data_IF_854555418316
#
_entry.id   IF_854555418316
#
_cell.length_a   1.000
_cell.length_b   1.000
_cell.length_c   1.000
_cell.angle_alpha   90.00
_cell.angle_beta   90.00
_cell.angle_gamma   90.00
#
_symmetry.space_group_name_H-M   'P 1'
#
loop_
_entity.id
_entity.type
_entity.pdbx_description
1 polymer ?
#
# COMPACT_ATOMS: atom_id res chain seq x y z
N UNK A 1 -13.89 14.45 -8.73
CA UNK A 1 -15.22 13.84 -7.77
C UNK A 1 -14.98 12.73 -6.46
N UNK A 2 -15.56 13.54 -5.76
CA UNK A 2 -15.09 12.77 -3.95
C UNK A 2 -15.55 11.38 -4.28
N UNK A 3 -15.15 10.62 -3.37
CA UNK A 3 -15.49 9.01 -3.36
C UNK A 3 -17.26 9.08 -3.23
N UNK A 4 -17.48 7.66 -4.12
CA UNK A 4 -18.95 7.85 -3.95
C UNK A 4 -19.63 6.92 -2.50
N UNK A 5 -18.48 6.33 -1.98
CA UNK A 5 -18.65 5.84 -0.71
C UNK A 5 -18.71 6.51 0.44
N UNK A 6 -19.37 6.60 1.88
CA UNK A 6 -19.65 7.16 3.21
C UNK A 6 -18.07 7.41 3.84
N UNK A 7 -17.47 5.95 3.19
CA UNK A 7 -15.82 5.48 4.17
C UNK A 7 -15.27 4.81 3.22
N UNK A 8 -14.84 4.04 3.55
CA UNK A 8 -13.26 3.64 2.99
C UNK A 8 -14.56 2.86 1.74
N UNK A 9 -13.54 2.88 0.53
CA UNK A 9 -13.50 2.25 -0.80
C UNK A 9 -12.91 1.08 -1.00
N UNK A 10 -13.90 -0.06 -0.87
CA UNK A 10 -13.31 -1.76 -0.89
C UNK A 10 -12.91 -1.83 -2.32
N UNK A 11 -13.17 -1.17 -3.01
CA UNK A 11 -12.51 -1.45 -4.73
C UNK A 11 -10.45 -1.03 -4.46
N UNK A 12 -10.51 -0.16 -3.68
CA UNK A 12 -8.89 0.31 -3.69
C UNK A 12 -7.96 -0.52 -3.04
N UNK A 13 -8.82 -1.65 -2.41
CA UNK A 13 -7.40 -2.88 -1.99
C UNK A 13 -7.21 -3.62 -2.92
N UNK A 14 -7.67 -3.31 -4.17
CA UNK A 14 -6.70 -4.11 -5.53
C UNK A 14 -5.07 -3.35 -5.46
N UNK A 15 -4.50 -4.89 -6.00
CA UNK A 15 -3.07 -4.26 -6.01
C UNK A 15 -2.58 -3.15 -7.01
N UNK A 16 -3.21 -2.95 -7.89
CA UNK A 16 -3.48 -2.03 -8.76
C UNK A 16 -3.15 -0.63 -8.47
N UNK A 17 -4.34 -0.07 -7.42
CA UNK A 17 -4.70 0.95 -6.45
C UNK A 17 -3.62 1.04 -5.28
N UNK A 18 -3.22 -0.08 -4.63
CA UNK A 18 -3.05 0.09 -3.53
C UNK A 18 -1.44 0.80 -2.95
N UNK A 19 -0.55 -0.01 -3.49
CA UNK A 19 0.62 1.18 -3.93
C UNK A 19 0.61 2.71 -3.80
N UNK A 20 -0.30 3.44 -4.62
CA UNK A 20 -0.79 4.98 -5.14
C UNK A 20 -0.96 5.30 -3.51
N UNK A 21 -2.42 4.73 -3.49
CA UNK A 21 -3.00 4.81 -2.26
C UNK A 21 -2.75 4.52 -1.08
N UNK A 22 -1.81 4.33 -0.24
CA UNK A 22 -0.62 3.92 0.17
C UNK A 22 -0.05 5.20 0.49
N UNK A 23 0.94 5.73 -0.47
CA UNK A 23 2.22 6.72 -0.59
C UNK A 23 0.93 8.09 -0.25
N UNK A 24 -0.35 7.83 -1.01
CA UNK A 24 -0.71 9.20 -0.70
C UNK A 24 -1.33 9.21 0.48
N UNK A 25 -1.80 8.12 1.38
CA UNK A 25 -2.20 8.38 2.54
C UNK A 25 -1.57 9.03 3.40
N UNK A 26 -0.37 8.59 3.18
CA UNK A 26 0.97 9.00 4.21
C UNK A 26 1.13 10.09 4.20
N UNK A 27 1.30 10.59 2.78
CA UNK A 27 1.18 12.12 2.24
C UNK A 27 0.30 13.13 2.95
N UNK A 28 -0.80 12.56 2.70
CA UNK A 28 -1.94 13.48 3.38
C UNK A 28 -2.36 13.54 5.13
N UNK A 29 -2.04 12.42 5.60
CA UNK A 29 -2.11 12.33 6.83
C UNK A 29 -0.51 13.25 7.46
N UNK A 30 0.43 12.92 6.81
CA UNK A 30 1.77 13.70 6.97
C UNK A 30 1.09 15.68 7.17
N UNK A 31 0.38 15.69 5.90
CA UNK A 31 0.09 17.42 5.79
C UNK A 31 -0.82 17.30 6.56
N UNK A 32 -1.96 16.76 7.47
CA UNK A 32 -2.90 16.59 7.84
C UNK A 32 -2.66 17.38 9.77
N UNK A 33 -1.43 16.26 9.61
CA UNK A 33 -1.01 16.78 10.90
C UNK A 33 -0.04 17.64 11.49
N UNK A 34 1.13 17.97 10.22
CA UNK A 34 2.44 18.88 10.68
C UNK A 34 1.94 20.18 11.01
N UNK A 35 0.42 20.75 10.26
CA UNK A 35 -0.06 22.24 10.72
C UNK A 35 -0.30 22.45 12.51
N UNK A 36 -0.51 20.69 13.13
CA UNK A 36 -1.62 21.16 14.54
C UNK A 36 -0.42 19.82 15.78
N UNK A 37 0.54 20.33 15.16
CA UNK A 37 1.81 19.53 16.13
C UNK A 37 2.32 20.79 16.70
N UNK A 38 2.45 20.47 18.09
CA UNK A 38 3.20 22.07 19.28
C UNK A 38 4.71 21.88 18.32
N UNK A 39 5.41 22.81 18.46
CA UNK A 39 6.60 23.22 17.85
C UNK A 39 7.75 22.11 18.52
N UNK A 40 7.77 21.62 19.47
CA UNK A 40 8.31 20.54 19.86
C UNK A 40 9.02 19.46 19.17
N UNK A 41 7.57 19.24 18.38
CA UNK A 41 7.84 17.76 17.14
C UNK A 41 7.66 18.45 15.77
N UNK A 42 8.23 17.10 15.62
CA UNK A 42 8.64 17.17 13.88
C UNK A 42 8.21 15.69 12.96
N UNK A 43 7.61 16.18 12.58
CA UNK A 43 7.43 15.47 11.60
C UNK A 43 7.79 14.64 10.54
N UNK A 44 7.90 13.92 10.05
CA UNK A 44 8.96 13.10 9.20
C UNK A 44 8.28 11.57 8.06
N UNK A 45 7.87 11.58 7.04
CA UNK A 45 7.95 10.48 6.31
C UNK A 45 9.08 9.79 6.18
N UNK A 46 8.89 8.60 6.68
CA UNK A 46 10.27 7.52 6.35
C UNK A 46 9.95 6.27 5.74
N UNK A 47 11.10 5.61 4.72
CA UNK A 47 10.85 4.22 4.25
C UNK A 47 11.41 3.39 4.91
N UNK A 48 11.06 2.20 4.59
CA UNK A 48 11.54 0.92 5.32
C UNK A 48 11.74 0.22 3.29
N UNK A 49 13.06 -0.44 3.28
CA UNK A 49 13.33 -1.13 1.88
C UNK A 49 13.61 -2.56 2.32
N UNK A 50 13.27 -2.90 1.59
CA UNK A 50 14.11 -4.49 1.79
C UNK A 50 14.33 -4.85 0.12
N UNK A 51 15.41 -5.21 -0.27
CA UNK A 51 16.38 -5.67 -1.40
C UNK A 51 16.24 -7.37 -1.58
N UNK A 52 14.99 -7.75 -2.22
CA UNK A 52 15.12 -9.30 -2.68
C UNK A 52 16.11 -9.62 -3.75
N UNK A 53 16.93 -10.51 -3.81
CA UNK A 53 17.83 -10.66 -4.51
C UNK A 53 17.23 -11.96 -5.40
N UNK A 54 16.88 -12.36 -6.91
CA UNK A 54 16.34 -13.40 -7.39
C UNK A 54 17.44 -13.97 -8.45
N UNK A 55 17.81 -14.99 -8.30
CA UNK A 55 18.03 -16.02 -9.32
C UNK A 55 17.68 -15.51 -10.64
N UNK A 56 18.33 -14.98 -11.68
CA UNK A 56 17.59 -14.36 -12.61
C UNK A 56 16.87 -16.04 -13.54
N UNK A 57 15.54 -16.26 -13.13
CA UNK A 57 14.73 -16.70 -14.04
C UNK A 57 13.91 -15.46 -15.20
N UNK A 58 14.11 -16.31 -16.44
CA UNK A 58 13.17 -15.75 -17.12
C UNK A 58 12.33 -14.64 -17.16
N UNK A 59 12.13 -13.15 -17.45
CA UNK A 59 11.20 -12.24 -16.37
C UNK A 59 9.89 -13.05 -17.06
N UNK A 60 9.50 -13.27 -15.83
CA UNK A 60 7.45 -12.87 -15.87
C UNK A 60 7.70 -11.31 -15.44
N UNK A 61 7.05 -10.82 -16.91
CA UNK A 61 6.98 -9.89 -16.63
C UNK A 61 5.51 -9.39 -16.22
N UNK A 62 6.85 -8.37 -14.67
CA UNK A 62 5.90 -7.40 -14.43
C UNK A 62 5.99 -6.17 -14.49
N UNK A 63 5.30 -5.43 -15.45
CA UNK A 63 5.49 -4.06 -16.05
C UNK A 63 4.74 -2.97 -15.06
N UNK A 64 5.51 -2.76 -13.77
CA UNK A 64 5.37 -1.40 -13.25
C UNK A 64 5.96 0.13 -13.94
N UNK A 65 5.59 0.03 -15.38
CA UNK A 65 5.95 1.87 -15.58
C UNK A 65 5.27 1.72 -17.22
N UNK A 66 4.76 2.97 -17.56
CA UNK A 66 3.64 3.35 -18.56
C UNK A 66 4.70 3.02 -19.63
N UNK A 67 5.92 2.66 -20.09
CA UNK A 67 6.86 2.89 -21.57
C UNK A 67 6.08 1.44 -22.00
N UNK A 68 5.00 2.09 -23.07
CA UNK A 68 4.71 0.76 -24.46
C UNK A 68 6.30 0.80 -24.89
N UNK A 69 6.58 -0.89 -25.24
CA UNK A 69 7.45 -1.45 -25.73
C UNK A 69 7.14 -0.64 -27.47
N UNK A 70 8.34 -0.10 -27.66
CA UNK A 70 7.84 0.46 -28.88
C UNK A 70 8.51 -0.81 -29.86
N UNK A 71 7.29 -1.56 -30.66
CA UNK A 71 7.23 -2.63 -31.43
C UNK A 71 8.88 -2.54 -32.19
N UNK A 72 9.97 -3.31 -32.35
CA UNK A 72 10.70 -3.98 -33.01
C UNK A 72 10.16 -4.43 -34.29
N UNK A 73 9.94 -3.59 -35.30
CA UNK A 73 9.51 -4.88 -36.49
C UNK A 73 10.67 -5.92 -36.53
N UNK A 74 10.18 -6.78 -37.10
CA UNK A 74 10.71 -7.85 -37.01
C UNK A 74 10.89 -8.18 -38.71
N UNK A 75 12.67 -8.20 -39.09
CA UNK A 75 13.08 -8.06 -40.25
C UNK A 75 12.16 -9.13 -41.45
N UNK A 76 11.47 -8.20 -42.12
CA UNK A 76 10.95 -9.37 -43.86
C UNK A 76 12.26 -10.23 -44.10
N UNK A 77 11.08 -11.11 -44.18
CA UNK A 77 12.46 -12.39 -45.35
C UNK A 77 12.44 -11.70 -46.65
N UNK A 78 13.31 -11.51 -47.26
CA UNK A 78 13.40 -11.26 -48.50
C UNK A 78 13.56 -12.52 -49.26
N UNK A 79 12.51 -12.27 -50.14
CA UNK A 79 12.52 -13.23 -51.30
C UNK A 79 13.66 -13.79 -52.23
N UNK A 80 13.95 -14.91 -52.28
CA UNK A 80 15.27 -15.02 -53.40
C UNK A 80 15.15 -15.13 -54.61
N UNK A 81 16.02 -13.81 -55.22
CA UNK A 81 16.15 -13.73 -56.61
C UNK A 81 17.32 -14.31 -57.02
N UNK A 82 17.86 -15.29 -57.49
CA UNK A 82 19.33 -15.97 -58.04
C UNK A 82 19.77 -15.43 -59.04
N UNK A 83 20.95 -15.25 -58.88
CA UNK A 83 22.33 -14.95 -59.47
C UNK A 83 23.24 -15.25 -59.25
N UNK A 84 23.46 -15.99 -60.40
CA UNK A 84 24.80 -16.56 -60.01
C UNK A 84 25.84 -15.48 -60.87
N UNK A 85 27.31 -15.71 -59.80
CA UNK A 85 28.44 -15.01 -59.77
C UNK A 85 30.24 -14.77 -58.39
N UNK A 86 31.18 -15.52 -58.79
CA UNK A 86 31.79 -14.89 -58.39
C UNK A 86 32.38 -15.42 -56.71
N UNK A 87 32.83 -16.75 -56.67
CA UNK A 87 33.30 -17.08 -55.49
C UNK A 87 34.40 -15.66 -55.20
N UNK A 88 34.17 -14.95 -54.03
CA UNK A 88 35.49 -14.66 -53.37
C UNK A 88 35.68 -15.34 -52.40
N UNK A 89 36.39 -16.07 -51.71
CA UNK A 89 36.49 -16.50 -50.28
C UNK A 89 36.81 -15.19 -49.41
N UNK A 90 35.92 -15.29 -48.56
CA UNK A 90 35.96 -14.11 -47.49
C UNK A 90 36.46 -15.38 -46.37
N UNK A 91 36.99 -14.92 -46.04
CA UNK A 91 37.63 -15.62 -44.85
C UNK A 91 36.92 -15.44 -43.27
N UNK A 92 36.15 -16.51 -43.44
CA UNK A 92 34.84 -16.71 -42.02
C UNK A 92 36.25 -15.98 -40.82
N UNK A 93 36.27 -14.86 -40.34
CA UNK A 93 36.51 -14.56 -38.84
C UNK A 93 35.47 -15.79 -38.17
N UNK A 94 36.09 -16.33 -37.26
CA UNK A 94 36.15 -17.10 -36.07
C UNK A 94 35.81 -15.96 -34.66
N UNK A 95 34.63 -16.43 -34.56
CA UNK A 95 34.35 -15.54 -33.20
C UNK A 95 35.17 -16.13 -31.85
N UNK A 96 35.50 -15.58 -30.79
CA UNK A 96 36.12 -15.98 -29.84
C UNK A 96 34.54 -16.10 -28.89
N UNK A 97 34.22 -17.45 -28.27
CA UNK A 97 33.88 -17.75 -27.35
C UNK A 97 33.05 -16.52 -25.81
N UNK A 98 32.30 -15.92 -26.07
CA UNK A 98 32.18 -15.19 -25.14
C UNK A 98 31.90 -15.89 -23.62
N UNK A 99 32.35 -15.23 -22.53
CA UNK A 99 32.02 -15.16 -21.51
C UNK A 99 30.63 -14.62 -21.26
N UNK A 100 29.57 -15.80 -20.38
CA UNK A 100 28.21 -15.19 -20.29
C UNK A 100 28.42 -14.59 -18.39
N UNK A 101 27.95 -13.19 -18.34
CA UNK A 101 27.65 -13.14 -16.98
C UNK A 101 26.57 -12.68 -16.88
N UNK A 102 25.66 -13.38 -16.03
CA UNK A 102 24.04 -13.08 -15.34
C UNK A 102 23.67 -12.49 -14.60
N UNK A 103 23.63 -11.09 -14.86
CA UNK A 103 22.97 -10.85 -13.53
C UNK A 103 22.16 -11.32 -12.89
N UNK A 104 21.72 -10.85 -11.56
CA UNK A 104 20.88 -10.66 -10.28
C UNK A 104 19.86 -10.08 -10.65
N UNK A 105 18.59 -9.86 -10.76
CA UNK A 105 17.46 -8.77 -10.71
C UNK A 105 17.51 -8.34 -9.13
N UNK A 106 17.54 -7.51 -8.80
CA UNK A 106 17.11 -6.88 -7.65
C UNK A 106 16.08 -5.95 -8.04
N UNK A 107 14.49 -6.91 -7.00
CA UNK A 107 13.39 -6.07 -6.48
C UNK A 107 13.44 -5.16 -5.26
N UNK A 108 13.82 -3.78 -5.21
CA UNK A 108 13.77 -2.77 -4.17
C UNK A 108 12.44 -2.70 -4.10
N UNK A 109 11.29 -3.34 -2.80
CA UNK A 109 10.08 -2.56 -2.46
C UNK A 109 10.38 -1.50 -1.63
N UNK A 110 9.41 -0.68 -1.34
CA UNK A 110 9.67 0.26 -0.27
C UNK A 110 8.15 0.62 0.37
N UNK A 111 8.02 0.88 1.72
CA UNK A 111 7.18 1.24 2.05
C UNK A 111 7.05 2.55 3.21
N UNK A 112 6.30 3.31 3.06
CA UNK A 112 6.46 4.99 3.98
C UNK A 112 5.99 5.11 5.07
N UNK A 113 6.03 5.71 5.74
CA UNK A 113 5.51 5.35 7.06
C UNK A 113 6.02 6.93 7.94
N UNK A 114 4.76 7.22 9.41
CA UNK A 114 5.34 8.78 9.79
C UNK A 114 6.11 8.36 11.00
N UNK A 115 6.76 8.98 11.49
CA UNK A 115 7.43 9.50 12.64
C UNK A 115 7.15 10.91 12.73
N UNK A 116 7.13 10.89 13.99
CA UNK A 116 6.82 11.91 14.80
C UNK A 116 7.78 12.00 15.86
N UNK A 117 9.04 12.70 16.44
CA UNK A 117 9.91 13.16 17.11
C UNK A 117 10.34 14.34 17.78
N UNK A 118 10.45 14.10 19.05
CA UNK A 118 10.75 15.39 19.80
C UNK A 118 12.02 15.68 19.44
N UNK A 119 12.13 17.14 18.96
CA UNK A 119 13.03 17.77 18.34
C UNK A 119 13.85 18.23 19.73
N UNK A 120 14.05 18.22 21.08
CA UNK A 120 14.50 18.64 21.81
C UNK A 120 15.84 17.59 22.67
N UNK A 121 14.75 16.24 22.62
CA UNK A 121 15.59 15.21 22.60
C UNK A 121 16.30 14.00 21.49
N UNK A 122 16.05 14.50 20.18
CA UNK A 122 15.68 13.87 19.24
C UNK A 122 15.79 12.23 19.79
N UNK A 123 14.06 12.42 20.13
CA UNK A 123 13.83 10.86 20.52
C UNK A 123 12.55 10.96 20.08
N UNK A 124 12.26 9.57 19.50
CA UNK A 124 11.26 8.97 18.27
C UNK A 124 9.79 8.86 19.71
N UNK A 125 8.80 9.20 19.30
CA UNK A 125 7.51 9.68 20.04
C UNK A 125 5.96 8.73 19.71
N UNK A 126 6.68 8.68 18.24
CA UNK A 126 4.94 7.69 17.80
C UNK A 126 5.43 7.48 16.02
N UNK A 127 4.88 6.21 16.04
CA UNK A 127 4.78 5.84 14.77
C UNK A 127 3.86 5.40 14.11
N UNK A 128 3.27 6.07 12.76
CA UNK A 128 2.04 5.67 12.08
C UNK A 128 2.55 5.04 10.85
N UNK A 129 1.68 3.87 10.90
CA UNK A 129 1.79 2.85 9.72
C UNK A 129 0.15 2.88 9.40
N UNK A 130 -0.10 2.84 7.61
CA UNK A 130 -0.83 2.53 6.62
C UNK A 130 -0.51 1.00 6.77
N UNK A 131 -0.89 0.15 6.86
CA UNK A 131 -0.44 -1.50 6.48
C UNK A 131 -0.66 -2.08 4.94
N UNK A 132 0.47 -2.88 4.50
CA UNK A 132 -0.15 -3.05 3.08
C UNK A 132 -0.03 -4.39 2.61
N UNK A 133 -0.36 -5.04 1.43
CA UNK A 133 -0.53 -6.35 1.44
C UNK A 133 0.84 -7.41 2.07
N UNK A 134 1.67 -6.69 1.56
CA UNK A 134 3.18 -7.16 2.05
C UNK A 134 3.17 -7.88 3.55
N UNK A 135 2.79 -6.73 4.20
CA UNK A 135 2.60 -6.86 6.10
C UNK A 135 1.75 -7.91 6.46
N UNK A 136 0.70 -8.40 5.58
CA UNK A 136 -0.01 -9.68 5.64
C UNK A 136 0.01 -10.39 4.80
N UNK A 137 0.82 -10.47 3.95
CA UNK A 137 1.07 -12.49 3.78
C UNK A 137 2.46 -12.71 3.96
N UNK A 138 2.65 -13.92 3.90
CA UNK A 138 3.53 -14.82 5.12
C UNK A 138 5.04 -14.13 3.94
N UNK A 139 6.32 -13.32 4.71
CA UNK A 139 7.23 -13.89 4.33
C UNK A 139 7.83 -12.85 4.72
N UNK A 140 9.15 -12.18 4.17
CA UNK A 140 10.52 -11.47 5.08
C UNK A 140 9.55 -9.91 5.10
N UNK A 141 8.55 -9.38 4.32
CA UNK A 141 7.89 -8.36 4.84
C UNK A 141 7.17 -8.12 6.19
N UNK A 142 6.30 -9.29 6.47
CA UNK A 142 5.42 -9.59 7.54
C UNK A 142 6.84 -9.43 8.61
N UNK A 143 7.44 -10.33 8.40
CA UNK A 143 8.74 -10.73 9.28
C UNK A 143 9.12 -9.23 10.00
N UNK A 144 9.73 -8.62 8.89
CA UNK A 144 10.33 -7.12 9.55
C UNK A 144 9.33 -6.12 10.27
N UNK A 145 8.30 -6.53 9.43
CA UNK A 145 7.08 -5.52 10.47
C UNK A 145 6.62 -5.91 11.32
N UNK A 146 6.66 -6.90 12.34
CA UNK A 146 6.52 -7.15 13.11
C UNK A 146 7.20 -7.37 13.85
N UNK A 147 9.00 -7.41 13.62
CA UNK A 147 10.08 -7.14 14.32
C UNK A 147 10.03 -5.23 14.44
N UNK A 148 10.04 -4.80 13.66
CA UNK A 148 9.93 -3.27 14.02
C UNK A 148 8.33 -2.73 14.74
N UNK A 149 7.18 -3.44 15.23
CA UNK A 149 5.95 -3.63 15.76
C UNK A 149 6.75 -3.78 17.24
N UNK A 150 7.53 -5.24 17.48
CA UNK A 150 7.86 -5.19 18.69
C UNK A 150 9.00 -4.33 19.33
N UNK A 151 10.00 -3.56 18.91
CA UNK A 151 10.29 -2.98 18.62
C UNK A 151 10.28 -1.66 19.57
N UNK A 152 8.50 -0.70 18.85
CA UNK A 152 7.87 -0.06 19.28
C UNK A 152 7.73 -0.15 21.00
N UNK A 153 6.69 -1.27 20.47
CA UNK A 153 6.00 -1.55 22.20
C UNK A 153 7.19 -1.55 23.22
N UNK A 154 8.53 -2.34 23.04
CA UNK A 154 9.46 -2.96 23.86
C UNK A 154 10.30 -1.25 24.05
N UNK A 155 10.74 -0.33 23.31
CA UNK A 155 10.74 1.25 23.36
C UNK A 155 9.88 1.99 23.92
N UNK A 156 8.78 1.64 24.19
CA UNK A 156 7.79 2.38 24.88
C UNK A 156 7.02 4.05 23.68
N UNK A 157 7.61 3.93 22.21
CA UNK A 157 7.46 4.51 21.35
C UNK A 157 5.37 4.36 21.26
N UNK A 158 4.92 5.20 20.79
CA UNK A 158 3.32 5.06 20.48
C UNK A 158 3.39 4.46 19.28
N UNK A 159 2.38 3.74 18.79
CA UNK A 159 2.53 2.95 17.67
C UNK A 159 0.89 3.40 17.19
N UNK A 160 0.37 3.29 16.72
CA UNK A 160 -0.50 3.83 15.13
C UNK A 160 -0.30 3.06 13.79
N UNK A 161 -1.89 1.97 14.15
CA UNK A 161 -1.63 1.17 13.01
C UNK A 161 -2.83 1.05 12.38
N UNK A 162 -2.99 1.96 10.76
CA UNK A 162 -4.20 1.71 9.84
C UNK A 162 -4.35 0.48 9.01
N UNK A 163 -5.12 -0.31 9.63
CA UNK A 163 -5.74 -1.86 8.60
C UNK A 163 -6.42 -1.61 8.14
N UNK A 164 -6.78 -1.45 6.86
CA UNK A 164 -7.81 -0.77 5.74
C UNK A 164 -8.53 -2.25 4.96
N UNK A 165 -7.43 -3.32 5.01
CA UNK A 165 -6.56 -4.27 4.06
C UNK A 165 -8.03 -5.70 4.93
N UNK A 166 -8.97 -5.97 4.19
CA UNK A 166 -9.55 -7.12 4.50
C UNK A 166 -8.69 -8.69 4.59
N UNK A 167 -7.96 -8.44 3.09
CA UNK A 167 -7.27 -10.00 3.11
C UNK A 167 -6.35 -10.00 3.98
N UNK A 168 -5.31 -11.16 4.19
CA UNK A 168 -4.29 -11.54 4.75
C UNK A 168 -4.06 -11.93 5.82
N UNK A 169 -3.59 -11.88 7.03
CA UNK A 169 -3.01 -12.31 8.05
C UNK A 169 -3.32 -11.04 9.38
N UNK A 170 -4.14 -11.57 10.26
CA UNK A 170 -4.19 -10.45 11.24
C UNK A 170 -2.59 -10.22 11.87
N UNK A 171 -2.12 -8.37 11.83
CA UNK A 171 -0.90 -8.03 11.94
C UNK A 171 -0.61 -7.50 12.59
N UNK A 172 -1.31 -6.19 13.41
CA UNK A 172 -2.09 -4.93 14.22
C UNK A 172 -1.63 -5.96 15.50
N UNK A 173 -0.90 -5.27 15.97
CA UNK A 173 -0.58 -5.58 17.53
C UNK A 173 -1.45 -6.12 18.40
N UNK A 174 -2.59 -5.91 18.16
CA UNK A 174 -3.96 -6.47 19.21
C UNK A 174 -4.13 -8.18 19.16
N UNK A 175 -3.70 -8.66 20.25
CA UNK A 175 -3.85 -9.53 19.88
C UNK A 175 -5.54 -10.44 19.43
N UNK A 176 -5.63 -11.41 18.60
CA UNK A 176 -6.40 -11.57 17.59
C UNK A 176 -8.01 -11.76 18.66
N UNK A 177 -7.75 -12.97 19.92
CA UNK A 177 -8.91 -12.43 21.31
C UNK A 177 -9.45 -11.33 21.41
N UNK A 178 -8.84 -10.50 21.21
CA UNK A 178 -9.12 -9.39 22.08
C UNK A 178 -10.06 -8.59 20.98
N UNK A 179 -10.32 -8.78 19.63
CA UNK A 179 -10.68 -8.70 18.61
C UNK A 179 -11.96 -8.86 18.86
N UNK A 180 -12.45 -10.28 18.64
CA UNK A 180 -13.60 -11.17 18.75
C UNK A 180 -15.02 -10.38 19.25
N UNK A 181 -14.80 -9.85 20.22
CA UNK A 181 -16.27 -9.31 20.75
C UNK A 181 -16.58 -7.76 19.99
N UNK A 182 -15.33 -7.52 18.80
CA UNK A 182 -15.65 -6.21 17.82
C UNK A 182 -16.01 -6.72 16.26
N UNK A 183 -15.97 -8.08 16.47
CA UNK A 183 -16.57 -8.48 14.91
C UNK A 183 -17.93 -8.10 14.41
N UNK A 184 -18.54 -8.11 13.46
CA UNK A 184 -17.56 -7.95 12.58
C UNK A 184 -17.04 -6.12 11.93
N UNK A 185 -16.51 -6.76 11.34
CA UNK A 185 -15.75 -4.87 11.02
C UNK A 185 -14.47 -5.84 9.28
N UNK A 186 -14.71 -4.41 8.77
CA UNK A 186 -14.20 -4.39 8.11
C UNK A 186 -12.59 -4.36 7.53
N UNK A 187 -11.93 -3.34 8.20
CA UNK A 187 -10.79 -3.01 8.93
C UNK A 187 -10.43 -2.82 10.01
N UNK A 188 -9.45 -1.98 10.63
CA UNK A 188 -9.26 -2.17 12.02
C UNK A 188 -8.02 -0.35 12.40
N UNK A 189 -8.62 0.22 13.36
CA UNK A 189 -7.45 1.22 13.43
C UNK A 189 -7.28 0.63 15.05
N UNK A 190 -5.82 0.90 15.03
CA UNK A 190 -5.16 0.84 16.24
C UNK A 190 -4.49 1.55 16.83
N UNK A 191 -4.48 2.51 18.05
CA UNK A 191 -3.71 3.34 18.61
C UNK A 191 -3.05 2.49 20.32
N UNK A 192 -2.04 2.64 20.20
CA UNK A 192 -1.03 1.98 21.30
C UNK A 192 -0.50 3.04 22.14
N UNK A 193 -0.42 3.30 23.17
CA UNK A 193 0.62 4.45 23.93
C UNK A 193 1.74 3.64 25.10
N UNK A 194 2.38 4.05 24.41
CA UNK A 194 4.10 3.23 24.95
C UNK A 194 3.87 3.51 26.71
N UNK A 195 3.17 4.93 27.35
CA UNK A 195 2.82 4.69 28.72
C UNK A 195 2.02 3.94 29.51
N UNK A 196 0.90 3.25 28.62
CA UNK A 196 -0.21 2.41 28.99
C UNK A 196 -0.24 0.94 28.09
N UNK A 197 1.30 0.45 28.58
CA UNK A 197 1.30 -0.70 27.33
C UNK A 197 0.36 -1.95 27.34
N UNK A 198 -0.33 -1.82 28.58
CA UNK A 198 -1.76 -3.14 28.50
C UNK A 198 -3.04 -2.21 27.66
N UNK A 199 -2.91 -1.71 26.88
CA UNK A 199 -4.28 -0.96 26.54
C UNK A 199 -4.04 -0.31 25.01
N UNK A 200 -5.01 -0.77 24.46
CA UNK A 200 -5.32 -0.14 22.99
C UNK A 200 -6.39 0.40 22.87
N UNK A 201 -6.55 1.42 22.16
CA UNK A 201 -7.59 2.57 21.29
C UNK A 201 -8.03 1.88 20.53
N UNK A 202 -9.01 1.23 19.84
CA UNK A 202 -9.43 0.32 18.73
C UNK A 202 -11.03 1.15 17.99
N UNK A 203 -10.76 1.26 16.87
CA UNK A 203 -11.28 1.70 16.07
C UNK A 203 -12.19 0.72 14.55
N UNK A 204 -13.12 0.12 15.23
CA UNK A 204 -13.64 -1.11 13.40
C UNK A 204 -13.94 0.10 12.75
N UNK A 205 -13.28 -0.70 11.19
CA UNK A 205 -14.11 0.09 10.21
C UNK A 205 -15.01 -0.95 9.74
N UNK A 206 -15.79 0.15 9.34
CA UNK A 206 -17.28 -0.81 8.88
C UNK A 206 -17.53 0.31 7.71
N UNK A 207 -18.00 -0.17 6.43
CA UNK A 207 -18.15 -0.19 5.14
C UNK A 207 -18.76 0.69 4.89
N UNK A 208 -20.12 1.01 5.57
CA UNK A 208 -21.11 1.88 5.47
C UNK A 208 -21.29 3.08 6.22
N UNK A 209 -20.00 3.00 7.03
CA UNK A 209 -19.69 4.35 8.08
C UNK A 209 -18.28 5.14 7.59
N UNK A 210 -18.31 6.42 7.70
CA UNK A 210 -17.11 6.78 7.32
C UNK A 210 -16.34 6.28 8.50
N UNK A 211 -14.92 6.48 7.63
CA UNK A 211 -13.58 6.41 8.47
C UNK A 211 -13.59 7.16 9.76
N UNK A 212 -12.95 6.81 10.83
CA UNK A 212 -12.67 7.28 11.99
C UNK A 212 -11.66 9.13 12.19
N UNK A 213 -12.01 9.58 13.06
CA UNK A 213 -10.94 10.55 14.01
C UNK A 213 -10.31 9.76 15.14
N UNK A 214 -9.40 10.01 14.59
CA UNK A 214 -8.46 9.43 15.59
C UNK A 214 -7.65 10.53 16.62
N UNK A 215 -7.59 9.54 17.81
CA UNK A 215 -6.27 10.86 18.66
C UNK A 215 -4.90 10.35 18.42
N UNK A 216 -3.74 11.06 17.82
CA UNK A 216 -2.35 10.67 17.75
C UNK A 216 -1.52 10.47 18.99
N UNK A 217 -1.40 10.13 19.59
CA UNK A 217 -0.22 9.96 20.88
C UNK A 217 0.91 10.98 21.10
N UNK A 218 0.87 12.12 22.18
CA UNK A 218 2.23 12.68 22.20
C UNK A 218 3.03 11.97 23.13
N UNK A 219 4.04 12.76 23.99
CA UNK A 219 4.34 12.54 24.76
C UNK A 219 3.17 12.61 26.27
N UNK A 220 3.28 12.29 27.09
CA UNK A 220 2.19 11.97 28.31
C UNK A 220 2.05 13.32 28.92
N UNK A 221 2.95 14.15 28.72
CA UNK A 221 2.96 15.34 29.36
C UNK A 221 2.00 16.90 28.29
N UNK A 222 1.91 16.10 26.98
CA UNK A 222 1.53 16.76 25.85
C UNK A 222 -0.23 16.19 25.31
N UNK A 223 -0.69 17.36 25.15
CA UNK A 223 -2.41 17.09 24.44
C UNK A 223 -2.22 16.07 23.06
N UNK A 224 -3.10 15.15 22.91
CA UNK A 224 -2.94 14.35 21.83
C UNK A 224 -3.56 14.91 20.23
N UNK A 225 -2.97 15.04 18.78
CA UNK A 225 -3.38 15.92 17.79
C UNK A 225 -4.42 14.72 17.42
N UNK A 226 -5.71 15.14 17.06
CA UNK A 226 -6.21 14.78 15.59
C UNK A 226 -5.96 14.90 14.84
N UNK A 227 -6.23 13.53 13.75
CA UNK A 227 -6.52 13.29 12.47
C UNK A 227 -7.74 12.44 12.31
N UNK A 228 -8.02 12.70 11.26
CA UNK A 228 -9.38 12.52 10.68
C UNK A 228 -8.88 11.66 9.11
N UNK A 229 -9.04 10.71 9.22
CA UNK A 229 -8.83 9.37 8.45
C UNK A 229 -9.93 9.72 7.10
N UNK A 230 -11.24 10.46 7.37
CA UNK A 230 -12.11 10.23 6.65
C UNK A 230 -11.26 11.40 5.58
N UNK A 231 -10.78 12.16 5.85
CA UNK A 231 -10.48 13.60 4.82
C UNK A 231 -9.10 12.92 4.35
N UNK A 232 -8.33 12.44 5.25
CA UNK A 232 -6.81 12.10 4.02
C UNK A 232 -7.80 10.80 3.34
N UNK A 233 -8.59 10.03 3.50
CA UNK A 233 -8.55 9.02 2.61
C UNK A 233 -9.93 9.78 1.46
N UNK A 234 -10.60 10.96 1.54
CA UNK A 234 -11.01 11.76 0.15
C UNK A 234 -10.05 12.57 -0.63
N UNK A 235 -8.98 13.22 0.52
CA UNK A 235 -8.01 14.08 -0.34
C UNK A 235 -7.23 12.43 -1.27
N UNK A 236 -6.92 11.59 -0.64
CA UNK A 236 -6.35 10.74 -1.78
C UNK A 236 -7.19 10.04 -2.67
N UNK A 237 -8.32 9.51 -2.83
CA UNK A 237 -9.13 9.57 -3.77
C UNK A 237 -9.48 10.55 -4.86
N UNK A 238 -9.85 12.03 -4.62
CA UNK A 238 -9.85 12.91 -5.19
C UNK A 238 -8.77 13.24 -6.19
N UNK A 239 -7.31 13.38 -5.10
CA UNK A 239 -6.17 13.62 -6.18
C UNK A 239 -5.64 12.39 -6.81
N UNK A 240 -6.07 10.76 -6.36
CA UNK A 240 -5.48 10.03 -6.91
C UNK A 240 -6.93 9.92 -8.53
N UNK A 241 -7.27 10.47 -8.51
CA UNK A 241 -8.81 10.23 -9.27
C UNK A 241 -9.07 8.67 -9.71
N UNK A 242 -9.30 8.09 -8.59
CA UNK A 242 -9.59 6.75 -8.52
C UNK A 242 -11.12 6.47 -9.66
N UNK A 243 -11.63 7.24 -9.92
CA UNK A 243 -12.98 7.45 -9.82
C UNK A 243 -12.68 7.62 -11.43
N UNK A 244 -11.77 7.25 -12.15
CA UNK A 244 -11.94 7.14 -13.54
C UNK A 244 -11.41 6.14 -14.04
N UNK A 245 -10.67 5.07 -13.05
CA UNK A 245 -9.85 3.94 -13.16
C UNK A 245 -10.73 2.51 -12.84
N UNK A 246 -11.50 3.19 -11.47
CA UNK A 246 -12.29 1.69 -10.84
C UNK A 246 -13.48 1.59 -11.87
N UNK A 247 -13.90 0.28 -12.10
CA UNK A 247 -14.98 0.05 -12.95
C UNK A 247 -15.97 -0.74 -11.62
N UNK A 248 -16.55 0.28 -11.28
CA UNK A 248 -17.70 0.09 -10.13
C UNK A 248 -18.65 -0.67 -10.61
N UNK A 249 -19.14 -0.89 -11.89
CA UNK A 249 -19.89 -2.56 -12.85
C UNK A 249 -19.58 -3.66 -11.95
N UNK A 250 -18.08 -3.91 -12.13
CA UNK A 250 -17.76 -5.28 -11.71
C UNK A 250 -17.30 -5.20 -9.52
N UNK A 251 -17.40 -6.99 -9.36
CA UNK A 251 -17.36 -6.89 -7.66
C UNK A 251 -15.64 -6.56 -7.99
N UNK A 252 -15.43 -5.50 -6.42
CA UNK A 252 -14.30 -5.81 -6.10
C UNK A 252 -13.50 -7.02 -6.15
N UNK A 253 -12.05 -6.87 -6.19
CA UNK A 253 -11.25 -7.54 -5.35
C UNK A 253 -11.27 -8.44 -4.44
N UNK A 254 -11.36 -8.00 -3.71
CA UNK A 254 -11.71 -8.70 -1.90
C UNK A 254 -13.06 -9.20 -1.93
N UNK A 255 -12.84 -10.57 -0.81
CA UNK A 255 -14.47 -11.23 -0.60
C UNK A 255 -14.93 -10.38 0.24
N UNK A 256 -16.18 -9.94 0.29
CA UNK A 256 -17.16 -9.25 0.76
C UNK A 256 -18.56 -10.33 1.85
N UNK A 257 -18.83 -10.10 2.78
CA UNK A 257 -19.77 -10.55 3.25
C UNK A 257 -20.95 -10.62 2.83
N UNK A 258 -22.03 -11.06 2.49
CA UNK A 258 -23.42 -11.23 2.13
C UNK A 258 -24.04 -10.12 2.30
N UNK A 259 -24.07 -9.56 3.33
CA UNK A 259 -24.82 -8.27 3.92
C UNK A 259 -24.03 -6.92 3.42
N UNK A 260 -22.41 -7.46 3.08
CA UNK A 260 -21.62 -5.95 2.85
C UNK A 260 -21.90 -6.13 1.24
N UNK A 261 -22.10 -7.37 0.61
CA UNK A 261 -22.30 -7.13 -1.08
C UNK A 261 -23.37 -6.42 -1.43
N UNK A 262 -24.59 -6.94 -0.37
CA UNK A 262 -25.72 -6.56 -0.56
C UNK A 262 -25.72 -5.04 -0.49
N UNK A 263 -25.13 -4.66 0.37
CA UNK A 263 -24.97 -2.91 0.27
C UNK A 263 -24.53 -2.49 -0.58
N UNK A 264 -23.09 -3.02 -0.86
CA UNK A 264 -22.41 -2.54 -2.04
C UNK A 264 -23.14 -1.88 -3.78
N UNK A 265 -24.20 -3.02 -3.57
CA UNK A 265 -24.75 -3.46 -4.76
C UNK A 265 -25.78 -2.21 -4.54
N UNK A 266 -26.41 -2.44 -3.63
CA UNK A 266 -27.79 -1.39 -3.18
C UNK A 266 -27.13 0.03 -3.50
N UNK A 267 -26.31 0.38 -2.33
CA UNK A 267 -25.55 1.52 -2.86
C UNK A 267 -25.00 2.13 -4.11
N UNK A 268 -24.35 0.91 -4.71
CA UNK A 268 -23.88 1.64 -6.52
C UNK A 268 -25.07 2.16 -7.50
N UNK A 269 -26.19 1.32 -6.76
CA UNK A 269 -26.88 1.76 -7.84
C UNK A 269 -27.94 2.64 -7.30
N UNK A 270 -27.65 3.16 -5.73
CA UNK A 270 -28.51 4.49 -5.74
C UNK A 270 -27.56 6.29 -6.37
N UNK A 271 -26.61 5.48 -6.11
CA UNK A 271 -25.66 6.47 -6.74
C UNK A 271 -25.60 6.49 -8.24
N UNK A 272 -26.20 5.46 -8.90
CA UNK A 272 -25.71 5.56 -10.51
C UNK A 272 -24.64 4.57 -11.59
N UNK A 273 -23.99 4.16 -10.46
CA UNK A 273 -22.58 3.84 -10.78
C UNK A 273 -22.91 2.32 -11.48
N UNK A 274 -24.40 1.42 -10.97
CA UNK A 274 -24.29 0.08 -11.54
C UNK A 274 -25.93 0.20 -12.29
N UNK A 275 -26.18 -0.28 -13.11
CA UNK A 275 -28.00 -0.03 -14.02
C UNK A 275 -28.48 -0.97 -12.85
N UNK A 276 -29.54 0.01 -12.57
CA UNK A 276 -31.12 -1.02 -11.96
C UNK A 276 -31.27 -2.31 -12.61
N UNK A 277 -31.15 -3.28 -11.75
CA UNK A 277 -32.18 -4.52 -12.59
C UNK A 277 -33.18 -3.68 -13.02
N UNK A 278 -33.80 -5.02 -13.85
CA UNK A 278 -34.90 -4.84 -14.47
C UNK A 278 -35.90 -5.53 -13.82
#
# INVERSE_FOLDING_TARGET
MPTPFPGFDPYLEDERFWHDFHERFITYAAEALAPRLPPRYRLRIDERSLVTTFPSSPPQRVFHSDIAPTERTAPVPSSAATATAAVQTETEIAFDEPVIVELFSELVQRQSFIKIVDRTKERLVTIIELLSPSNKRTGEWRAAYLQKQLACLEAGVNLVEVDLLRQGEHTVAIPPYALSSLQPFYGIVSVWRGHLPRRFEVYPVVLPKRLPRIAIPLLPEDKDVGLDLQWVFDRCYDVGRYNLDIDYTQPPSVPLTDEEQKWLDDWLKEKGLRPKGK
#
